data_IF_280717852877
#
_entry.id   IF_280717852877
#
_cell.length_a   1.000
_cell.length_b   1.000
_cell.length_c   1.000
_cell.angle_alpha   90.00
_cell.angle_beta   90.00
_cell.angle_gamma   90.00
#
_symmetry.space_group_name_H-M   'P 1'
#
loop_
_entity.id
_entity.type
_entity.pdbx_description
1 polymer ?
#
# COMPACT_ATOMS: atom_id res chain seq x y z
N UNK A 1 28.43 -28.76 14.38
CA UNK A 1 27.28 -27.97 13.53
C UNK A 1 26.14 -27.74 14.27
N UNK A 2 25.74 -27.45 15.33
CA UNK A 2 24.30 -27.90 15.65
C UNK A 2 23.41 -27.28 15.03
N UNK A 3 22.38 -28.58 14.13
CA UNK A 3 20.92 -28.09 13.54
C UNK A 3 20.14 -28.04 14.94
N UNK A 4 20.03 -26.63 15.52
CA UNK A 4 19.14 -26.27 16.76
C UNK A 4 17.82 -26.35 15.37
N UNK A 5 16.65 -27.72 15.62
CA UNK A 5 15.85 -27.57 14.84
C UNK A 5 14.82 -26.78 16.18
N UNK A 6 14.69 -25.80 14.71
CA UNK A 6 13.30 -24.88 15.95
C UNK A 6 12.08 -24.91 15.92
N UNK A 7 12.20 -25.61 16.66
CA UNK A 7 10.81 -26.37 17.43
C UNK A 7 9.81 -25.30 17.76
N UNK A 8 8.68 -24.69 17.38
CA UNK A 8 7.66 -23.73 17.29
C UNK A 8 7.10 -23.66 18.73
N UNK A 9 7.71 -24.06 19.80
CA UNK A 9 7.61 -23.77 21.52
C UNK A 9 7.04 -22.11 21.81
N UNK A 10 7.44 -21.49 21.33
CA UNK A 10 8.02 -20.00 21.99
C UNK A 10 7.49 -18.87 21.08
N UNK A 11 5.90 -19.28 20.50
CA UNK A 11 5.09 -17.84 20.13
C UNK A 11 4.39 -17.43 20.69
N UNK A 12 3.83 -16.80 21.56
CA UNK A 12 3.04 -16.40 22.28
C UNK A 12 2.68 -14.92 21.73
N UNK A 13 1.43 -14.87 20.77
CA UNK A 13 0.22 -13.84 20.80
C UNK A 13 1.19 -13.40 19.40
N UNK A 14 2.01 -12.48 19.55
CA UNK A 14 3.18 -11.42 18.43
C UNK A 14 3.19 -11.92 17.21
N UNK A 15 3.63 -13.58 17.51
CA UNK A 15 4.17 -14.19 16.03
C UNK A 15 2.92 -15.00 15.96
N UNK A 16 1.30 -14.36 15.80
CA UNK A 16 0.88 -14.89 14.98
C UNK A 16 1.77 -14.81 13.81
N UNK A 17 2.09 -15.72 13.15
CA UNK A 17 1.66 -16.12 12.12
C UNK A 17 0.61 -16.27 11.47
N UNK A 18 -0.53 -15.85 12.27
CA UNK A 18 -1.49 -15.41 11.52
C UNK A 18 -0.84 -14.65 10.43
N UNK A 19 -0.28 -15.15 8.91
CA UNK A 19 0.50 -14.84 8.02
C UNK A 19 -0.14 -13.54 8.04
N UNK A 20 0.04 -12.36 7.64
CA UNK A 20 0.44 -11.76 7.38
C UNK A 20 -0.04 -11.25 6.28
N UNK A 21 -1.84 -11.50 5.75
CA UNK A 21 -2.59 -12.01 4.66
C UNK A 21 -2.21 -12.21 3.44
N UNK A 22 -1.69 -13.32 3.38
CA UNK A 22 -0.84 -13.81 2.15
C UNK A 22 1.27 -14.32 2.59
N UNK A 23 1.87 -14.24 3.52
CA UNK A 23 3.34 -14.60 3.90
C UNK A 23 3.12 -15.89 4.41
N UNK A 24 3.88 -16.66 3.55
CA UNK A 24 3.79 -18.12 4.37
C UNK A 24 5.88 -18.60 5.27
N UNK A 25 5.33 -19.58 5.93
CA UNK A 25 6.46 -19.42 6.74
C UNK A 25 8.07 -19.87 5.79
N UNK A 26 7.99 -20.60 4.55
CA UNK A 26 8.22 -20.74 3.37
C UNK A 26 8.93 -19.22 2.49
N UNK A 27 8.24 -18.64 2.41
CA UNK A 27 8.36 -17.05 1.64
C UNK A 27 9.57 -16.45 3.04
N UNK A 28 9.23 -16.24 4.41
CA UNK A 28 9.68 -15.78 5.11
C UNK A 28 11.05 -16.05 5.31
N UNK A 29 11.49 -17.84 5.28
CA UNK A 29 12.44 -17.98 5.42
C UNK A 29 13.66 -17.79 4.31
N UNK A 30 12.92 -17.85 2.79
CA UNK A 30 13.67 -17.44 1.75
C UNK A 30 14.15 -16.10 2.07
N UNK A 31 13.31 -14.82 2.42
CA UNK A 31 13.69 -13.42 2.66
C UNK A 31 14.65 -13.50 3.61
N UNK A 32 14.52 -14.18 4.89
CA UNK A 32 15.78 -14.03 5.68
C UNK A 32 17.38 -14.53 5.12
N UNK A 33 16.96 -15.41 4.55
CA UNK A 33 18.27 -15.94 3.57
C UNK A 33 18.84 -15.03 1.85
N UNK A 34 18.19 -14.66 1.74
CA UNK A 34 18.07 -13.46 1.02
C UNK A 34 18.65 -12.46 1.41
N UNK A 35 18.28 -11.65 2.53
CA UNK A 35 19.12 -10.63 3.14
C UNK A 35 20.26 -10.90 3.73
N UNK A 36 20.37 -12.13 4.25
CA UNK A 36 21.87 -12.39 4.54
C UNK A 36 23.12 -13.16 3.54
N UNK A 37 21.99 -12.85 2.05
CA UNK A 37 23.39 -13.66 0.89
C UNK A 37 23.41 -12.44 0.66
N UNK A 38 22.53 -11.26 0.77
CA UNK A 38 22.51 -10.23 -0.97
C UNK A 38 22.70 -8.93 0.15
N UNK A 39 22.60 -9.04 1.32
CA UNK A 39 22.14 -7.37 2.10
C UNK A 39 20.95 -6.78 2.38
N UNK A 40 20.21 -6.27 3.25
CA UNK A 40 19.41 -6.00 3.51
C UNK A 40 18.95 -4.59 2.54
N UNK A 41 17.78 -4.37 1.87
CA UNK A 41 17.82 -3.35 1.01
C UNK A 41 17.83 -3.95 -0.69
N UNK A 42 18.22 -5.09 -1.13
CA UNK A 42 18.34 -5.52 -2.13
C UNK A 42 17.44 -6.38 -2.88
N UNK A 43 16.23 -5.23 -2.51
CA UNK A 43 14.87 -5.49 -2.56
C UNK A 43 14.71 -6.39 -4.52
N UNK A 44 14.82 -5.67 -5.63
CA UNK A 44 15.19 -5.60 -6.81
C UNK A 44 15.80 -6.85 -7.32
N UNK A 45 17.16 -7.27 -6.50
CA UNK A 45 18.15 -8.65 -6.70
C UNK A 45 17.07 -9.77 -6.52
N UNK A 46 16.30 -9.94 -5.51
CA UNK A 46 15.24 -10.80 -5.14
C UNK A 46 14.56 -11.15 -5.82
N UNK A 47 13.81 -9.85 -6.60
CA UNK A 47 12.68 -9.68 -7.83
C UNK A 47 13.35 -10.23 -9.01
N UNK A 48 14.62 -9.93 -9.44
CA UNK A 48 14.66 -9.90 -10.96
C UNK A 48 15.13 -11.42 -10.81
N UNK A 49 15.84 -12.28 -9.72
CA UNK A 49 15.58 -13.58 -9.62
C UNK A 49 14.45 -14.51 -9.18
N UNK A 50 13.46 -13.62 -9.31
CA UNK A 50 12.02 -14.22 -8.87
C UNK A 50 11.78 -15.76 -7.80
N UNK A 51 13.16 -14.65 -6.44
CA UNK A 51 12.85 -15.82 -5.50
C UNK A 51 11.66 -16.06 -4.30
N UNK A 52 11.13 -14.90 -4.96
CA UNK A 52 9.98 -14.44 -3.69
C UNK A 52 8.60 -14.23 -4.55
N UNK A 53 7.95 -15.20 -5.17
CA UNK A 53 6.98 -14.43 -6.79
C UNK A 53 5.91 -13.70 -5.94
N UNK A 54 5.84 -12.52 -6.47
CA UNK A 54 4.50 -12.18 -6.24
C UNK A 54 4.57 -10.78 -4.95
N UNK A 55 5.72 -10.81 -4.33
CA UNK A 55 6.11 -9.85 -3.24
C UNK A 55 6.53 -8.60 -4.08
N UNK A 56 5.54 -7.72 -3.71
CA UNK A 56 5.94 -5.97 -4.32
C UNK A 56 7.29 -5.53 -3.25
N UNK A 57 8.10 -4.50 -3.46
CA UNK A 57 8.90 -4.35 -3.17
C UNK A 57 8.65 -3.84 -1.65
N UNK A 58 7.79 -2.92 -1.61
CA UNK A 58 7.15 -2.35 -0.25
C UNK A 58 6.49 -3.62 0.89
N UNK A 59 5.97 -4.60 -0.08
CA UNK A 59 5.53 -5.89 0.91
C UNK A 59 7.00 -6.35 1.37
N UNK A 60 8.09 -6.88 0.87
CA UNK A 60 8.96 -6.56 0.96
C UNK A 60 10.04 -6.45 1.91
N UNK A 61 10.00 -5.17 2.21
CA UNK A 61 10.80 -3.95 3.26
C UNK A 61 9.41 -3.86 4.54
N UNK A 62 8.22 -4.00 4.21
CA UNK A 62 7.45 -4.59 5.38
C UNK A 62 7.66 -5.42 6.38
N UNK A 63 7.76 -6.51 5.55
CA UNK A 63 7.96 -7.70 6.09
C UNK A 63 9.68 -7.41 6.72
N UNK A 64 10.39 -7.37 6.32
CA UNK A 64 11.74 -7.14 6.90
C UNK A 64 11.81 -6.16 8.16
N UNK A 65 10.84 -5.30 8.16
CA UNK A 65 10.93 -4.26 9.25
C UNK A 65 10.48 -5.39 10.81
N UNK A 66 9.10 -5.91 10.50
CA UNK A 66 8.57 -6.94 11.26
C UNK A 66 9.78 -7.94 11.71
N UNK A 67 10.33 -9.04 10.94
CA UNK A 67 11.49 -9.91 10.97
C UNK A 67 12.60 -9.13 11.91
N UNK A 68 12.68 -7.88 11.63
CA UNK A 68 13.80 -7.18 12.58
C UNK A 68 13.61 -6.83 13.80
N UNK A 69 12.26 -6.48 13.91
CA UNK A 69 11.56 -6.06 15.27
C UNK A 69 11.48 -4.69 15.40
N UNK A 70 11.91 -3.58 14.29
CA UNK A 70 12.21 -2.35 14.24
C UNK A 70 11.62 -1.54 12.68
N UNK A 71 10.83 -0.41 13.26
CA UNK A 71 10.29 0.39 12.03
C UNK A 71 11.11 0.71 11.46
N UNK A 72 12.19 1.14 11.72
CA UNK A 72 13.16 1.93 10.28
C UNK A 72 14.64 1.63 10.53
N UNK A 73 14.96 0.69 9.17
CA UNK A 73 16.00 -0.33 9.25
C UNK A 73 17.00 0.23 8.08
N UNK A 74 16.86 1.70 7.63
CA UNK A 74 17.68 2.29 6.88
C UNK A 74 19.14 2.37 6.69
N UNK A 75 19.49 2.28 8.28
CA UNK A 75 20.88 2.41 8.65
C UNK A 75 21.78 1.21 7.71
N UNK A 76 20.58 -0.10 7.82
CA UNK A 76 21.56 -1.27 7.61
C UNK A 76 21.20 -1.72 6.24
N UNK A 77 21.12 -1.02 5.25
CA UNK A 77 21.07 -0.85 4.06
C UNK A 77 22.48 -1.18 3.10
N UNK A 78 22.86 -2.60 2.49
CA UNK A 78 23.63 -3.26 1.96
C UNK A 78 24.18 -4.24 3.10
N UNK A 79 23.87 -4.06 4.51
CA UNK A 79 24.77 -4.80 5.33
C UNK A 79 23.80 -6.67 5.27
N UNK A 80 25.17 -7.21 5.66
CA UNK A 80 24.38 -8.85 5.37
C UNK A 80 24.46 -9.34 6.68
N UNK A 81 22.89 -9.08 7.26
CA UNK A 81 22.65 -9.26 8.78
C UNK A 81 21.41 -10.81 9.13
N UNK A 82 21.78 -11.23 10.05
CA UNK A 82 21.17 -12.31 10.55
C UNK A 82 20.00 -11.57 11.17
N UNK A 83 18.74 -11.81 10.58
CA UNK A 83 17.57 -11.64 10.94
C UNK A 83 17.39 -12.07 12.22
N UNK A 84 17.25 -12.96 12.62
CA UNK A 84 16.80 -13.40 13.87
C UNK A 84 17.74 -13.47 15.04
N UNK A 85 18.90 -13.03 14.89
CA UNK A 85 19.42 -12.44 15.90
C UNK A 85 19.56 -11.12 16.34
N UNK A 86 19.62 -10.40 15.27
CA UNK A 86 18.85 -8.91 15.07
C UNK A 86 17.18 -8.85 15.91
N UNK A 87 16.68 -9.52 15.72
CA UNK A 87 14.90 -9.46 16.02
C UNK A 87 15.34 -9.52 17.69
N UNK A 88 16.00 -10.77 18.32
CA UNK A 88 16.26 -11.68 19.11
C UNK A 88 16.81 -10.16 20.63
N UNK A 89 18.05 -9.31 19.45
CA UNK A 89 18.43 -8.20 20.56
C UNK A 89 17.47 -7.50 20.51
N UNK A 90 16.35 -6.91 19.32
CA UNK A 90 15.78 -5.64 19.69
C UNK A 90 14.26 -6.16 20.52
N UNK A 91 13.97 -7.47 20.60
CA UNK A 91 12.89 -7.81 21.59
C UNK A 91 13.30 -7.73 22.49
N UNK A 92 15.20 -8.26 23.30
CA UNK A 92 15.08 -7.92 24.46
C UNK A 92 15.80 -6.76 24.76
N UNK A 93 15.56 -5.51 23.69
CA UNK A 93 16.07 -3.83 24.53
C UNK A 93 15.32 -3.48 24.88
N UNK A 94 14.83 -3.27 26.50
CA UNK A 94 13.66 -2.60 27.61
C UNK A 94 14.59 -1.17 27.83
N UNK A 95 14.02 -0.37 28.15
CA UNK A 95 14.26 1.37 28.69
C UNK A 95 13.62 1.91 28.78
N UNK A 96 13.68 2.80 29.46
CA UNK A 96 13.00 4.63 29.59
C UNK A 96 12.92 5.15 27.98
N UNK A 97 13.86 4.71 27.25
CA UNK A 97 13.84 5.59 25.72
C UNK A 97 13.82 4.82 24.30
N UNK A 98 13.14 3.16 24.95
CA UNK A 98 12.71 2.73 23.98
C UNK A 98 11.46 2.35 23.62
N UNK A 99 10.96 3.42 22.64
CA UNK A 99 9.34 3.43 22.11
C UNK A 99 9.16 2.69 21.28
N UNK A 100 8.16 1.63 21.87
CA UNK A 100 6.86 0.70 20.42
C UNK A 100 6.00 0.65 20.11
N UNK A 101 5.90 0.80 18.95
CA UNK A 101 4.51 0.86 17.81
C UNK A 101 4.15 -0.84 17.70
N UNK A 102 2.98 -1.05 17.67
CA UNK A 102 2.88 -2.86 17.45
C UNK A 102 3.94 -3.76 17.51
N UNK A 103 4.88 -3.36 18.67
CA UNK A 103 5.65 -4.48 19.13
C UNK A 103 7.04 -3.97 18.69
N UNK A 104 7.26 -3.13 17.58
CA UNK A 104 8.70 -2.75 16.73
C UNK A 104 8.69 -1.58 17.60
N UNK A 105 9.99 -1.45 18.08
CA UNK A 105 10.91 -0.42 18.29
C UNK A 105 11.08 0.91 17.35
N UNK A 106 10.43 1.76 17.54
CA UNK A 106 10.29 3.18 16.66
C UNK A 106 11.79 3.99 17.39
N UNK A 107 12.48 4.02 16.52
CA UNK A 107 13.60 5.39 16.15
C UNK A 107 13.10 6.94 16.62
N UNK A 108 13.22 7.40 17.52
CA UNK A 108 13.43 8.75 17.73
C UNK A 108 13.54 9.67 16.42
N UNK A 109 13.04 10.64 15.83
CA UNK A 109 12.99 11.04 14.32
C UNK A 109 14.53 12.10 14.94
N UNK A 110 15.51 11.53 15.59
CA UNK A 110 16.86 12.69 15.03
C UNK A 110 17.34 12.44 14.05
N UNK A 111 17.55 13.49 13.37
CA UNK A 111 17.74 14.10 11.81
C UNK A 111 19.49 13.76 11.75
N UNK A 112 20.14 12.19 11.92
CA UNK A 112 21.13 12.34 11.55
C UNK A 112 22.08 13.31 10.42
N UNK A 113 23.21 13.86 10.93
CA UNK A 113 24.04 14.70 9.56
C UNK A 113 24.76 13.22 8.68
N UNK A 114 25.20 13.93 7.98
CA UNK A 114 25.38 12.42 6.51
C UNK A 114 26.89 11.87 7.22
N UNK A 115 27.73 12.56 8.13
CA UNK A 115 29.00 12.13 8.48
C UNK A 115 28.37 11.07 9.80
N UNK A 116 27.47 11.60 11.14
CA UNK A 116 26.87 10.38 11.73
C UNK A 116 26.30 9.30 11.36
N UNK A 117 25.48 9.53 10.58
CA UNK A 117 25.47 8.57 9.33
C UNK A 117 26.70 7.58 9.26
N UNK A 118 27.14 7.69 8.40
CA UNK A 118 28.53 7.24 8.21
C UNK A 118 29.29 6.45 9.42
N UNK A 119 29.55 6.95 10.53
CA UNK A 119 29.73 6.52 11.61
C UNK A 119 28.89 5.51 12.12
N UNK A 120 27.56 5.80 11.77
CA UNK A 120 26.62 4.51 12.70
C UNK A 120 26.54 3.44 11.49
N UNK A 121 27.14 3.64 10.36
CA UNK A 121 27.03 2.57 9.52
C UNK A 121 28.20 1.56 9.58
N UNK A 122 28.85 2.24 9.89
CA UNK A 122 30.37 1.66 10.11
C UNK A 122 30.78 0.65 11.17
N UNK A 123 29.59 1.59 12.49
CA UNK A 123 29.62 0.40 13.78
C UNK A 123 28.41 -0.23 13.48
N UNK A 124 27.36 -0.48 12.94
CA UNK A 124 26.84 -1.41 12.65
C UNK A 124 27.27 -2.96 11.76
N UNK A 125 28.04 -2.62 10.83
CA UNK A 125 28.62 -3.00 9.94
C UNK A 125 29.60 -4.10 10.66
N UNK A 126 30.15 -3.62 11.57
CA UNK A 126 31.33 -4.22 12.63
C UNK A 126 30.92 -5.16 13.39
N UNK A 127 29.63 -4.92 14.17
CA UNK A 127 28.23 -5.42 15.26
C UNK A 127 27.94 -5.84 14.20
N UNK A 128 27.13 -6.25 13.11
CA UNK A 128 26.26 -7.02 12.30
C UNK A 128 26.23 -7.73 11.07
N UNK A 129 27.70 -7.17 10.63
CA UNK A 129 28.05 -8.15 9.13
C UNK A 129 28.43 -9.47 9.37
N UNK A 130 28.19 -10.09 8.60
CA UNK A 130 28.45 -11.85 8.90
C UNK A 130 29.69 -11.92 7.79
N UNK A 131 30.26 -13.20 8.35
CA UNK A 131 31.51 -13.52 7.40
C UNK A 131 31.00 -13.80 6.69
N UNK A 132 32.05 -13.50 5.65
CA UNK A 132 32.04 -13.78 3.82
C UNK A 132 32.08 -15.34 3.67
N UNK A 133 32.35 -16.33 5.02
CA UNK A 133 32.08 -17.24 5.01
C UNK A 133 30.73 -18.00 4.66
N UNK A 134 29.86 -17.49 6.16
CA UNK A 134 28.43 -17.25 6.26
C UNK A 134 27.73 -16.93 4.99
N UNK A 135 28.14 -15.67 4.39
CA UNK A 135 26.95 -15.32 3.53
C UNK A 135 27.45 -16.30 2.26
N UNK A 136 28.55 -16.76 1.96
CA UNK A 136 28.60 -17.65 0.59
C UNK A 136 27.88 -18.88 0.76
N UNK A 137 28.52 -19.40 2.20
CA UNK A 137 27.69 -20.67 2.38
C UNK A 137 26.19 -20.55 2.33
N UNK A 138 25.88 -19.26 2.79
CA UNK A 138 23.77 -19.38 2.56
C UNK A 138 23.21 -19.98 1.74
N UNK A 139 22.20 -20.91 1.49
CA UNK A 139 21.38 -21.56 0.90
C UNK A 139 20.06 -21.08 0.82
N UNK A 140 19.70 -20.54 -0.29
CA UNK A 140 18.30 -19.81 -0.63
C UNK A 140 17.73 -21.03 -1.08
N UNK A 141 16.91 -21.38 -0.07
CA UNK A 141 15.63 -22.41 -0.54
C UNK A 141 14.91 -21.54 -2.01
N UNK A 142 14.39 -22.71 -3.15
CA UNK A 142 14.01 -22.40 -3.74
C UNK A 142 12.29 -22.83 -3.20
N UNK A 143 11.46 -21.71 -3.67
CA UNK A 143 9.79 -22.45 -3.02
C UNK A 143 9.16 -22.79 -3.97
N UNK A 144 8.72 -24.57 -3.53
CA UNK A 144 8.22 -25.29 -4.75
C UNK A 144 6.60 -25.36 -5.42
N UNK A 145 6.12 -23.88 -4.81
CA UNK A 145 5.11 -23.40 -5.65
C UNK A 145 4.99 -21.94 -6.56
N UNK A 146 6.39 -21.68 -6.20
CA UNK A 146 6.94 -20.38 -7.93
C UNK A 146 5.94 -20.64 -9.24
N UNK A 147 5.81 -22.61 -9.42
CA UNK A 147 4.60 -22.04 -10.71
C UNK A 147 3.74 -21.58 -10.68
N UNK A 148 2.83 -21.76 -9.97
CA UNK A 148 1.36 -20.75 -9.50
C UNK A 148 1.68 -19.09 -9.88
N UNK A 149 2.61 -18.85 -9.79
CA UNK A 149 3.03 -17.51 -9.94
C UNK A 149 2.85 -16.50 -11.26
N UNK A 150 3.41 -17.69 -12.07
CA UNK A 150 3.09 -16.65 -13.38
C UNK A 150 2.09 -17.44 -14.21
N UNK A 151 1.13 -18.03 -13.49
CA UNK A 151 0.02 -18.04 -13.72
C UNK A 151 -1.19 -17.01 -13.20
N UNK A 152 -0.81 -16.43 -11.76
CA UNK A 152 -1.49 -15.56 -10.93
C UNK A 152 -0.98 -14.17 -11.62
N UNK A 153 0.25 -13.93 -12.59
CA UNK A 153 0.73 -12.85 -12.75
C UNK A 153 -0.04 -12.66 -14.01
N UNK A 154 -0.27 -13.63 -14.44
CA UNK A 154 -0.63 -13.34 -15.99
C UNK A 154 -2.08 -13.16 -15.33
N UNK A 155 -3.32 -13.77 -14.88
CA UNK A 155 -4.59 -13.21 -14.71
C UNK A 155 -4.23 -11.83 -14.05
N UNK A 156 -3.47 -11.45 -13.48
CA UNK A 156 -3.42 -10.36 -12.64
C UNK A 156 -3.23 -9.40 -14.02
N UNK A 157 -2.50 -9.60 -14.77
CA UNK A 157 -2.28 -8.40 -16.61
C UNK A 157 -3.55 -8.89 -17.05
N UNK A 158 -3.95 -9.62 -16.91
CA UNK A 158 -5.46 -9.88 -17.67
C UNK A 158 -6.55 -8.94 -16.83
N UNK A 159 -6.62 -9.29 -15.87
CA UNK A 159 -7.47 -8.11 -15.13
C UNK A 159 -7.07 -6.75 -14.97
N UNK A 160 -5.70 -6.76 -15.30
CA UNK A 160 -5.58 -5.09 -15.32
C UNK A 160 -6.06 -4.44 -16.64
N UNK A 161 -6.04 -5.30 -18.02
CA UNK A 161 -5.94 -5.22 -19.22
C UNK A 161 -7.77 -4.90 -19.55
N UNK A 162 -8.45 -5.91 -18.78
CA UNK A 162 -9.52 -5.83 -18.65
C UNK A 162 -10.51 -4.15 -17.76
N UNK A 163 -9.52 -4.31 -16.74
CA UNK A 163 -9.99 -3.21 -16.23
C UNK A 163 -9.75 -1.90 -17.10
N UNK A 164 -8.36 -1.58 -17.76
CA UNK A 164 -8.23 -0.37 -18.75
C UNK A 164 -9.55 -0.27 -19.60
N UNK A 165 -9.63 -1.65 -20.65
CA UNK A 165 -10.96 -1.64 -21.24
C UNK A 165 -12.38 -0.73 -20.80
N UNK A 166 -12.78 -1.62 -19.80
CA UNK A 166 -13.77 -0.53 -18.94
C UNK A 166 -14.00 0.93 -18.75
N UNK A 167 -12.66 0.98 -18.08
CA UNK A 167 -12.15 2.68 -18.55
C UNK A 167 -12.11 3.80 -19.47
N UNK A 168 -11.66 2.98 -20.90
CA UNK A 168 -12.14 3.49 -22.02
C UNK A 168 -13.45 3.74 -22.37
N UNK A 169 -14.26 2.37 -22.33
CA UNK A 169 -15.89 2.12 -22.36
C UNK A 169 -16.46 2.94 -21.46
N UNK A 170 -16.38 3.74 -20.27
CA UNK A 170 -16.66 4.49 -19.38
C UNK A 170 -16.65 6.12 -19.93
N UNK A 171 -15.20 6.42 -20.60
CA UNK A 171 -14.94 7.19 -21.22
C UNK A 171 -15.92 7.56 -22.63
N UNK A 172 -15.88 6.43 -22.98
CA UNK A 172 -16.86 7.22 -24.26
C UNK A 172 -18.46 7.31 -24.41
N UNK A 173 -19.10 6.50 -23.31
CA UNK A 173 -20.36 6.59 -22.80
C UNK A 173 -20.62 7.79 -21.77
N UNK A 174 -19.48 8.74 -21.21
CA UNK A 174 -19.81 9.74 -20.64
C UNK A 174 -19.69 10.95 -21.84
N UNK A 175 -19.18 11.02 -23.06
CA UNK A 175 -18.59 11.55 -24.16
C UNK A 175 -20.21 11.53 -24.48
N UNK A 176 -20.55 10.04 -25.03
CA UNK A 176 -21.70 10.18 -25.83
C UNK A 176 -23.32 10.84 -25.38
N UNK A 177 -22.97 10.45 -23.62
CA UNK A 177 -24.21 11.37 -22.57
C UNK A 177 -24.07 12.95 -23.09
N UNK A 178 -22.80 13.39 -22.84
CA UNK A 178 -22.52 15.14 -23.16
C UNK A 178 -23.00 15.07 -24.74
N UNK A 179 -23.23 14.94 -25.65
CA UNK A 179 -23.01 14.83 -26.88
C UNK A 179 -24.65 14.88 -26.92
N UNK A 180 -25.44 13.86 -26.62
CA UNK A 180 -26.91 14.29 -26.24
C UNK A 180 -27.62 15.13 -25.41
N UNK A 181 -27.00 15.51 -24.29
CA UNK A 181 -27.71 16.56 -23.62
C UNK A 181 -26.93 17.80 -24.41
N UNK A 182 -26.27 18.31 -25.08
CA UNK A 182 -25.71 19.46 -26.19
C UNK A 182 -26.71 19.14 -26.83
N UNK A 183 -27.48 18.25 -27.88
CA UNK A 183 -28.45 18.12 -29.23
C UNK A 183 -29.66 18.37 -28.05
N UNK A 184 -29.64 18.11 -27.47
CA UNK A 184 -31.52 18.40 -26.52
C UNK A 184 -31.44 19.45 -26.19
N UNK A 185 -30.42 20.32 -25.62
CA UNK A 185 -30.38 21.86 -25.52
C UNK A 185 -30.56 22.90 -26.73
N UNK A 186 -30.01 22.54 -27.87
CA UNK A 186 -30.35 23.07 -29.04
C UNK A 186 -31.57 23.02 -29.80
N UNK A 187 -32.36 22.02 -29.57
CA UNK A 187 -33.20 21.88 -30.36
C UNK A 187 -34.73 22.62 -29.41
N UNK A 188 -34.58 22.80 -28.17
CA UNK A 188 -35.33 23.37 -26.97
C UNK A 188 -35.53 24.85 -27.57
N UNK A 189 -33.98 25.02 -27.62
CA UNK A 189 -34.11 26.91 -27.90
C UNK A 189 -34.43 27.31 -29.51
N UNK A 190 -34.48 26.33 -29.98
CA UNK A 190 -34.88 26.89 -31.95
C UNK A 190 -36.67 27.08 -31.52
N UNK A 191 -37.15 25.42 -30.66
CA UNK A 191 -38.47 25.81 -30.51
C UNK A 191 -39.03 26.85 -29.85
N UNK A 192 -38.49 27.18 -28.74
CA UNK A 192 -38.80 28.79 -28.34
C UNK A 192 -38.60 30.36 -29.08
N UNK A 193 -38.07 29.37 -30.07
CA UNK A 193 -37.89 31.19 -30.95
C UNK A 193 -38.68 31.12 -32.06
N UNK A 194 -39.39 29.83 -32.61
CA UNK A 194 -40.66 29.66 -33.33
C UNK A 194 -42.11 30.31 -32.79
N UNK A 195 -42.04 29.96 -31.27
CA UNK A 195 -43.57 30.79 -30.74
C UNK A 195 -43.74 32.02 -30.49
N UNK A 196 -42.07 32.24 -30.55
CA UNK A 196 -41.89 34.17 -30.30
C UNK A 196 -42.38 35.05 -30.81
N UNK A 197 -41.90 34.29 -32.39
CA UNK A 197 -42.30 35.27 -33.71
C UNK A 197 -43.63 35.67 -34.40
N UNK A 198 -44.67 34.51 -33.53
CA UNK A 198 -45.87 34.67 -33.98
C UNK A 198 -46.57 36.01 -32.93
N UNK A 199 -46.40 36.13 -31.83
CA UNK A 199 -46.91 36.43 -31.04
C UNK A 199 -46.50 38.42 -31.08
N UNK A 200 -46.90 38.51 -31.57
CA UNK A 200 -46.15 40.22 -31.88
C UNK A 200 -47.84 41.31 -32.53
N UNK A 201 -48.45 40.57 -32.25
CA UNK A 201 -49.58 41.70 -32.27
C UNK A 201 -50.94 41.62 -31.06
N UNK A 202 -50.90 41.86 -29.83
CA UNK A 202 -51.76 42.10 -29.28
C UNK A 202 -51.22 43.20 -27.75
N UNK A 203 -51.76 44.07 -27.90
CA UNK A 203 -51.67 45.40 -26.89
C UNK A 203 -52.33 44.56 -26.08
N UNK A 204 -51.96 44.22 -24.47
CA UNK A 204 -52.71 43.55 -23.25
C UNK A 204 -52.49 45.38 -22.52
N UNK A 205 -53.38 45.94 -22.02
CA UNK A 205 -53.66 47.24 -21.23
C UNK A 205 -52.48 46.80 -19.92
N UNK A 206 -52.09 48.02 -19.43
CA UNK A 206 -51.51 48.45 -17.91
C UNK A 206 -52.52 48.12 -17.22
N UNK A 207 -52.85 46.75 -16.18
CA UNK A 207 -54.01 47.71 -14.60
C UNK A 207 -53.50 46.21 -13.93
N UNK A 208 -53.21 46.63 -13.01
CA UNK A 208 -54.15 45.87 -11.79
C UNK A 208 -52.62 44.76 -11.02
N UNK A 209 -51.52 45.60 -10.23
CA UNK A 209 -51.19 44.64 -9.02
C UNK A 209 -52.14 44.09 -7.62
N UNK A 210 -52.51 42.69 -7.76
CA UNK A 210 -53.21 42.17 -6.53
C UNK A 210 -52.61 41.02 -6.40
N UNK A 211 -52.22 40.91 -5.15
CA UNK A 211 -51.49 40.28 -3.90
C UNK A 211 -52.05 38.63 -4.11
N UNK A 212 -51.35 37.72 -4.85
CA UNK A 212 -51.75 36.29 -4.21
C UNK A 212 -51.01 35.23 -3.37
N UNK A 213 -51.20 35.83 -1.96
CA UNK A 213 -50.49 34.72 -1.00
C UNK A 213 -51.29 33.38 -1.37
N UNK A 214 -51.30 32.21 -1.21
CA UNK A 214 -51.58 31.11 -0.22
C UNK A 214 -50.56 29.73 -0.79
N UNK A 215 -50.36 29.55 0.27
CA UNK A 215 -50.12 27.75 0.62
C UNK A 215 -49.40 27.08 -0.43
N UNK A 216 -48.14 26.42 0.61
CA UNK A 216 -47.28 25.48 0.35
C UNK A 216 -48.10 24.60 1.06
N UNK A 217 -48.35 23.53 0.04
CA UNK A 217 -48.87 22.12 0.66
C UNK A 217 -47.73 21.38 0.25
N UNK A 218 -47.09 20.98 2.17
CA UNK A 218 -46.21 19.97 2.13
C UNK A 218 -47.17 18.49 2.25
N UNK A 219 -46.87 17.71 0.89
CA UNK A 219 -47.19 16.62 0.64
C UNK A 219 -45.77 15.64 1.31
N UNK A 220 -45.51 15.41 1.97
CA UNK A 220 -44.46 13.66 3.09
C UNK A 220 -45.07 12.77 2.29
N UNK A 221 -44.56 11.57 1.27
CA UNK A 221 -44.66 10.36 1.44
C UNK A 221 -44.31 9.50 2.23
N UNK A 222 -45.61 9.22 3.05
CA UNK A 222 -45.21 7.90 4.27
C UNK A 222 -44.67 6.58 3.32
N UNK A 223 -43.29 6.15 4.10
CA UNK A 223 -42.72 5.33 3.90
C UNK A 223 -43.38 4.11 4.58
N UNK A 224 -43.83 3.50 3.82
CA UNK A 224 -44.14 2.02 4.40
C UNK A 224 -43.13 0.95 4.96
N UNK A 225 -43.63 0.39 6.02
CA UNK A 225 -42.68 -0.32 7.07
C UNK A 225 -42.73 -1.69 6.65
N UNK A 226 -41.61 -2.25 5.87
CA UNK A 226 -41.40 -4.11 5.84
C UNK A 226 -40.43 -4.40 6.22
N UNK A 227 -41.26 -5.31 7.59
CA UNK A 227 -40.67 -6.22 8.75
C UNK A 227 -39.67 -7.08 7.80
N UNK A 228 -38.43 -6.93 8.52
CA UNK A 228 -37.94 -8.26 8.56
C UNK A 228 -36.83 -8.38 9.94
N UNK A 229 -37.57 -9.37 10.84
CA UNK A 229 -37.04 -9.82 12.13
C UNK A 229 -36.35 -11.27 11.49
N UNK A 230 -35.53 -11.66 12.54
CA UNK A 230 -35.10 -13.10 12.57
C UNK A 230 -33.89 -13.15 11.64
N UNK A 231 -32.69 -13.35 12.32
CA UNK A 231 -32.49 -14.72 13.31
C UNK A 231 -31.62 -14.08 14.55
N UNK A 232 -31.83 -15.17 15.32
CA UNK A 232 -31.73 -15.18 17.03
C UNK A 232 -30.08 -15.68 17.65
N UNK A 233 -29.90 -14.80 18.12
CA UNK A 233 -28.92 -15.79 19.17
C UNK A 233 -26.97 -16.40 19.28
N UNK A 234 -27.00 -16.12 20.49
CA UNK A 234 -25.51 -17.50 20.81
C UNK A 234 -24.45 -16.30 20.46
N UNK A 235 -23.58 -16.44 21.87
CA UNK A 235 -23.74 -16.43 23.30
C UNK A 235 -22.46 -15.40 23.84
N UNK A 236 -23.23 -14.61 24.79
CA UNK A 236 -22.16 -13.84 25.76
C UNK A 236 -21.42 -14.67 26.60
N UNK A 237 -20.10 -14.45 26.27
CA UNK A 237 -18.79 -15.29 26.89
C UNK A 237 -18.16 -14.23 28.61
N UNK A 238 -19.07 -14.80 29.25
CA UNK A 238 -18.29 -14.57 30.85
C UNK A 238 -17.12 -14.61 30.80
N UNK A 239 -16.39 -13.07 31.08
CA UNK A 239 -15.37 -12.96 31.76
C UNK A 239 -15.07 -13.41 33.23
N UNK A 240 -14.66 -14.31 34.01
CA UNK A 240 -14.03 -14.69 35.20
C UNK A 240 -12.73 -13.58 35.33
N UNK A 241 -12.88 -12.86 36.39
CA UNK A 241 -11.67 -12.40 37.21
C UNK A 241 -11.24 -13.19 37.93
N UNK A 242 -9.93 -13.60 37.02
CA UNK A 242 -9.20 -14.87 38.15
C UNK A 242 -8.01 -12.93 38.79
N UNK A 243 -8.83 -13.28 40.64
CA UNK A 243 -7.49 -12.55 41.02
C UNK A 243 -6.37 -13.88 41.72
N UNK A 244 -5.31 -12.97 41.56
CA UNK A 244 -4.22 -13.99 42.05
C UNK A 244 -3.20 -12.63 42.89
N UNK A 245 -3.23 -12.90 44.20
CA UNK A 245 -2.37 -12.41 45.57
C UNK A 245 -0.80 -13.26 45.49
N UNK A 246 0.11 -11.85 45.04
CA UNK A 246 0.65 -11.53 46.13
C UNK A 246 1.51 -12.66 46.99
N UNK A 247 2.48 -12.87 46.72
CA UNK A 247 3.70 -13.37 47.79
C UNK A 247 4.74 -12.94 47.85
N UNK A 248 5.44 -12.10 48.70
CA UNK A 248 6.49 -10.87 49.33
C UNK A 248 7.65 -11.88 49.39
N UNK A 249 8.93 -10.73 48.82
CA UNK A 249 9.91 -11.21 49.46
C UNK A 249 11.06 -10.21 48.70
N UNK A 250 10.61 -8.47 50.04
CA UNK A 250 11.82 -8.39 50.45
C UNK A 250 13.04 -8.79 50.88
N UNK A 251 13.41 -7.45 50.85
CA UNK A 251 14.89 -6.82 51.40
C UNK A 251 15.83 -6.73 49.95
N UNK A 252 16.17 -5.38 49.44
CA UNK A 252 16.97 -4.56 50.62
C UNK A 252 16.52 -3.01 50.21
N UNK A 253 17.36 -2.07 50.77
CA UNK A 253 16.96 -0.94 50.87
C UNK A 253 17.80 -0.15 50.76
N UNK A 254 18.10 0.71 49.43
CA UNK A 254 19.36 2.36 49.82
C UNK A 254 18.78 3.65 48.62
N UNK A 255 18.54 4.58 49.47
CA UNK A 255 19.12 5.82 49.16
C UNK A 255 18.70 6.49 47.84
N UNK A 256 17.49 7.46 48.17
CA UNK A 256 16.99 8.29 47.32
C UNK A 256 18.12 9.77 47.73
N UNK A 257 18.19 10.81 46.55
CA UNK A 257 18.20 11.96 46.94
C UNK A 257 17.21 12.69 46.12
N UNK A 258 16.01 13.76 46.58
CA UNK A 258 15.54 14.36 46.30
C UNK A 258 16.02 15.53 44.90
N UNK A 259 15.48 16.04 44.14
CA UNK A 259 15.20 17.20 43.21
C UNK A 259 14.20 17.56 42.86
N UNK A 260 13.59 18.53 43.99
CA UNK A 260 12.64 19.74 43.37
C UNK A 260 11.49 19.95 42.44
N UNK A 261 10.88 19.35 42.66
CA UNK A 261 9.11 19.89 41.65
C UNK A 261 9.54 21.96 41.32
N UNK A 262 9.72 22.11 39.78
CA UNK A 262 9.10 23.12 39.28
C UNK A 262 8.24 23.20 38.75
N UNK A 263 7.16 24.09 39.50
CA UNK A 263 5.49 24.16 38.53
C UNK A 263 5.79 25.36 37.70
N UNK A 264 5.49 25.32 36.54
CA UNK A 264 5.56 26.47 35.56
C UNK A 264 3.81 26.44 34.85
N UNK A 265 2.87 27.49 35.33
CA UNK A 265 1.59 27.74 35.11
C UNK A 265 1.66 28.51 33.92
N UNK A 266 1.03 28.62 32.67
CA UNK A 266 0.48 29.37 31.85
C UNK A 266 1.16 30.06 31.53
N UNK A 267 0.73 29.96 29.83
CA UNK A 267 0.17 31.03 28.79
C UNK A 267 -0.34 30.35 27.75
N UNK A 268 -1.59 31.00 27.30
CA UNK A 268 -2.42 30.86 26.12
C UNK A 268 -2.19 32.13 25.37
N UNK A 269 -1.90 32.19 24.23
CA UNK A 269 -2.08 32.75 22.74
C UNK A 269 -1.72 32.83 21.71
N UNK A 270 -1.61 32.27 20.56
CA UNK A 270 -1.63 32.34 19.29
C UNK A 270 -2.51 31.63 18.83
N UNK A 271 -3.68 32.18 17.93
CA UNK A 271 -4.09 32.03 16.54
C UNK A 271 -3.92 32.70 15.39
N UNK A 272 -3.06 32.11 14.97
CA UNK A 272 -2.38 33.30 13.94
C UNK A 272 -3.32 31.96 12.42
N UNK A 273 -4.21 32.57 12.40
CA UNK A 273 -4.81 31.96 10.89
C UNK A 273 -4.06 32.04 9.81
N UNK A 274 -3.04 31.06 9.33
CA UNK A 274 -2.52 31.15 7.89
C UNK A 274 -3.95 31.07 7.40
N UNK A 275 -3.96 31.87 6.02
CA UNK A 275 -4.68 31.65 4.62
C UNK A 275 -3.83 31.42 4.17
N UNK A 276 -4.17 30.03 3.08
CA UNK A 276 -3.19 29.28 2.11
C UNK A 276 -3.27 30.14 0.87
N UNK A 277 -2.68 31.29 0.59
CA UNK A 277 -2.34 31.86 -0.85
C UNK A 277 -1.34 31.24 -1.24
N UNK A 278 -1.39 30.40 -2.33
CA UNK A 278 -0.62 29.47 -3.21
C UNK A 278 -0.42 30.49 -4.00
N UNK A 279 0.93 31.06 -4.60
CA UNK A 279 1.67 31.23 -5.50
C UNK A 279 1.15 30.48 -6.85
N UNK A 280 0.14 31.51 -7.85
CA UNK A 280 0.48 30.27 -9.01
C UNK A 280 1.55 30.09 -10.02
N UNK A 281 2.19 31.04 -9.54
CA UNK A 281 3.81 30.71 -10.46
C UNK A 281 4.51 29.40 -10.05
N UNK A 282 4.29 28.90 -8.86
CA UNK A 282 5.02 27.95 -8.23
C UNK A 282 4.74 26.67 -9.16
N UNK A 283 2.90 26.69 -9.74
CA UNK A 283 3.04 25.53 -10.14
C UNK A 283 3.35 25.19 -11.43
N UNK A 284 3.51 26.54 -12.24
CA UNK A 284 4.11 26.58 -13.20
C UNK A 284 5.58 26.01 -13.35
N UNK A 285 6.14 26.05 -12.61
CA UNK A 285 7.53 25.27 -12.56
C UNK A 285 7.89 24.05 -12.39
N UNK A 286 6.50 23.40 -11.17
CA UNK A 286 6.74 22.46 -10.76
C UNK A 286 5.84 21.39 -11.98
N UNK A 287 5.25 21.81 -12.73
CA UNK A 287 4.69 21.09 -14.08
C UNK A 287 5.95 20.96 -14.85
N UNK A 288 6.76 22.09 -15.29
CA UNK A 288 7.71 22.14 -16.30
C UNK A 288 9.34 21.23 -15.65
N UNK A 289 9.50 20.90 -14.86
CA UNK A 289 10.63 19.72 -14.28
C UNK A 289 9.89 18.50 -14.49
N UNK A 290 8.42 18.35 -13.68
CA UNK A 290 7.52 16.97 -14.02
C UNK A 290 8.00 16.97 -15.46
N UNK A 291 7.68 17.24 -16.67
CA UNK A 291 7.75 16.59 -17.72
C UNK A 291 8.86 16.48 -18.06
N UNK A 292 10.44 16.97 -17.77
CA UNK A 292 11.29 16.72 -18.16
C UNK A 292 11.97 14.96 -17.40
N UNK A 293 11.16 14.70 -16.74
CA UNK A 293 12.40 13.55 -15.84
C UNK A 293 11.57 12.09 -16.22
N UNK A 294 10.77 12.07 -17.18
CA UNK A 294 10.56 10.89 -17.98
C UNK A 294 11.51 10.42 -18.73
N UNK A 295 12.26 9.51 -17.64
CA UNK A 295 14.04 8.57 -17.99
C UNK A 295 14.27 8.18 -19.12
N UNK A 296 14.59 8.64 -20.30
CA UNK A 296 14.43 8.36 -21.47
C UNK A 296 15.37 6.60 -22.02
N UNK A 297 15.68 6.17 -20.52
CA UNK A 297 16.11 4.89 -20.19
C UNK A 297 15.12 3.94 -20.16
N UNK A 298 13.54 4.49 -19.45
CA UNK A 298 12.26 3.31 -19.25
C UNK A 298 11.71 3.48 -20.68
N UNK A 299 11.84 4.45 -21.67
CA UNK A 299 10.92 4.28 -22.91
C UNK A 299 12.07 3.43 -24.34
N UNK A 300 13.11 3.41 -23.61
CA UNK A 300 14.04 2.24 -24.90
C UNK A 300 13.91 0.96 -24.12
N UNK A 301 14.11 0.26 -22.98
CA UNK A 301 13.26 -0.58 -22.16
C UNK A 301 12.15 -1.13 -22.73
N UNK A 302 10.94 -0.48 -22.28
CA UNK A 302 9.52 -0.77 -23.00
C UNK A 302 10.03 -0.84 -24.35
N UNK A 303 10.03 -0.31 -25.45
CA UNK A 303 10.41 -0.40 -27.13
C UNK A 303 11.43 -1.79 -27.01
N UNK A 304 12.30 -2.49 -26.50
CA UNK A 304 13.15 -3.36 -26.57
C UNK A 304 11.60 -4.81 -26.41
N UNK A 305 11.21 -4.67 -25.17
CA UNK A 305 10.27 -5.45 -24.75
C UNK A 305 8.71 -5.57 -25.69
N UNK A 306 8.61 -4.45 -25.89
CA UNK A 306 7.30 -4.79 -27.35
C UNK A 306 8.27 -5.74 -28.40
N UNK A 307 9.38 -5.22 -28.87
CA UNK A 307 10.11 -5.98 -30.27
C UNK A 307 10.15 -7.94 -29.76
N UNK A 308 10.40 -7.86 -28.77
CA UNK A 308 10.85 -9.12 -28.24
C UNK A 308 9.30 -9.61 -28.36
N UNK A 309 8.11 -8.98 -27.69
CA UNK A 309 6.98 -9.90 -27.95
C UNK A 309 6.43 -9.82 -29.34
N UNK A 310 6.47 -9.21 -30.25
CA UNK A 310 6.22 -9.31 -31.80
C UNK A 310 7.03 -10.79 -32.47
N UNK A 311 8.55 -10.43 -32.13
CA UNK A 311 8.90 -11.46 -32.88
C UNK A 311 9.01 -13.16 -32.06
N UNK A 312 8.57 -13.12 -30.83
CA UNK A 312 8.15 -14.61 -29.94
C UNK A 312 6.70 -14.97 -30.37
N UNK A 313 5.37 -13.71 -30.96
CA UNK A 313 3.82 -14.05 -31.98
C UNK A 313 4.51 -14.49 -32.99
N UNK A 314 5.11 -14.33 -33.62
CA UNK A 314 5.60 -14.92 -35.62
C UNK A 314 6.45 -15.99 -35.48
N UNK A 315 6.81 -16.75 -33.88
CA UNK A 315 7.45 -17.57 -34.02
C UNK A 315 5.79 -18.56 -33.91
N UNK A 316 5.39 -18.33 -33.07
CA UNK A 316 3.95 -19.69 -32.56
C UNK A 316 3.27 -19.24 -33.96
N UNK A 317 3.51 -18.00 -34.72
CA UNK A 317 2.09 -18.58 -35.96
C UNK A 317 3.35 -19.40 -36.92
N UNK A 318 4.37 -19.02 -36.85
CA UNK A 318 5.06 -20.54 -37.94
C UNK A 318 4.32 -21.63 -37.47
N UNK A 319 4.86 -22.20 -36.06
CA UNK A 319 4.48 -23.58 -35.28
C UNK A 319 3.11 -24.01 -36.00
N UNK A 320 1.88 -23.23 -35.57
CA UNK A 320 0.44 -23.49 -35.92
C UNK A 320 0.49 -23.94 -37.72
N UNK A 321 1.17 -23.17 -38.31
CA UNK A 321 1.27 -23.12 -40.06
C UNK A 321 1.66 -24.44 -40.54
N UNK A 322 2.60 -24.90 -39.48
CA UNK A 322 3.67 -25.89 -39.69
C UNK A 322 2.43 -27.69 -39.14
N UNK A 323 2.06 -26.98 -37.88
CA UNK A 323 1.26 -28.45 -37.09
C UNK A 323 -0.08 -28.20 -38.35
N UNK A 324 -0.32 -27.33 -38.84
CA UNK A 324 -1.33 -27.64 -40.24
C UNK A 324 -1.16 -28.59 -41.20
N UNK A 325 -0.17 -28.15 -42.03
CA UNK A 325 0.52 -28.63 -43.24
C UNK A 325 1.12 -29.64 -42.86
N UNK A 326 1.34 -30.49 -41.92
CA UNK A 326 1.49 -31.76 -41.50
C UNK A 326 0.35 -32.88 -41.20
N UNK A 327 -0.80 -31.95 -40.85
CA UNK A 327 -2.03 -33.08 -40.87
C UNK A 327 -2.89 -32.95 -41.85
N UNK A 328 -2.50 -32.52 -42.98
CA UNK A 328 -3.38 -32.33 -44.03
C UNK A 328 -2.16 -33.42 -45.36
N UNK A 329 -1.13 -33.82 -44.70
CA UNK A 329 0.05 -35.00 -45.36
C UNK A 329 -0.83 -35.93 -45.51
N UNK A 330 -1.06 -36.24 -43.69
CA UNK A 330 -1.36 -37.56 -43.08
C UNK A 330 -2.72 -38.15 -43.83
N UNK A 331 -3.87 -37.34 -44.58
CA UNK A 331 -5.16 -37.40 -44.68
C UNK A 331 -5.18 -37.88 -46.09
N UNK A 332 -4.00 -37.64 -47.22
CA UNK A 332 -3.81 -38.70 -48.23
C UNK A 332 -2.86 -40.26 -48.26
#
# INVERSE_FOLDING_TARGET
>A
MSDTKWTAKYVSSLFNESSSQGWSIEETQVLRECIRRYGYSCWETIMKKNLIPGKTHSQLYHHSMRLCGQQSLYLYKGIHLDVNHLYLENRNKTGKNIKRKAGMIIKEKEMLTKEQKGIKITDLVKQYELSSKSIKNTKILRLKNSGNYKQIFKRRLMLLKMLQKVQKLRKQKEKELEQETKTETETETETTKEERTETKKQEIPENQEEDIKMDIIENEPEEKKENNKGITKVKEIKFEKIQLKQEKSEKDQVVEPEVKKRRIKKEKQNKIGLKEETNPTIKKEINTTIKKEENPVLKEEEKKVLKEEENNMDIIKKEDNSAKTKKDQKKN
#
